data_IF_538976365806
#
_entry.id   IF_538976365806
#
_cell.length_a   1.000
_cell.length_b   1.000
_cell.length_c   1.000
_cell.angle_alpha   90.00
_cell.angle_beta   90.00
_cell.angle_gamma   90.00
#
_symmetry.space_group_name_H-M   'P 1'
#
loop_
_entity.id
_entity.type
_entity.pdbx_description
1 polymer ?
#
# COMPACT_ATOMS: atom_id res chain seq x y z
N UNK A 1 25.27 -34.40 -2.55
CA UNK A 1 26.10 -34.96 -1.70
C UNK A 1 26.68 -33.82 -0.87
N UNK A 2 27.12 -33.77 0.52
CA UNK A 2 27.35 -32.99 1.88
C UNK A 2 28.88 -33.30 1.06
N UNK A 3 29.72 -32.57 0.78
CA UNK A 3 31.07 -32.44 1.16
C UNK A 3 31.23 -31.62 2.47
N UNK A 4 31.77 -32.80 3.22
CA UNK A 4 33.01 -33.17 3.84
C UNK A 4 33.67 -32.46 4.42
N UNK A 5 33.43 -30.66 4.95
CA UNK A 5 34.94 -29.81 4.50
C UNK A 5 35.96 -29.98 6.14
N UNK A 6 37.05 -30.13 5.78
CA UNK A 6 38.02 -30.20 7.05
C UNK A 6 38.80 -29.17 7.19
N UNK A 7 39.17 -28.66 8.92
CA UNK A 7 40.45 -28.15 9.15
C UNK A 7 41.44 -28.57 9.74
N UNK A 8 42.23 -28.14 9.57
CA UNK A 8 43.82 -28.30 10.39
C UNK A 8 44.05 -27.76 11.66
N UNK A 9 44.32 -28.52 12.68
CA UNK A 9 44.33 -28.02 13.84
C UNK A 9 45.57 -28.11 14.37
N UNK A 10 46.11 -27.05 14.93
CA UNK A 10 47.58 -27.23 16.02
C UNK A 10 47.68 -26.24 17.12
N UNK A 11 47.94 -27.33 18.22
CA UNK A 11 48.13 -27.16 19.41
C UNK A 11 49.70 -26.59 20.15
N UNK A 12 50.50 -26.28 19.41
CA UNK A 12 51.58 -26.39 19.93
C UNK A 12 52.86 -27.57 20.38
N UNK A 13 52.03 -28.56 20.33
CA UNK A 13 52.44 -29.79 20.20
C UNK A 13 53.72 -30.21 18.79
N UNK A 14 55.11 -31.02 19.33
CA UNK A 14 55.89 -30.80 18.57
C UNK A 14 55.85 -32.87 18.90
N UNK A 15 56.87 -33.13 17.59
CA UNK A 15 57.22 -34.12 17.32
C UNK A 15 58.29 -34.93 18.23
N UNK A 16 58.17 -36.07 18.26
CA UNK A 16 59.65 -36.39 19.49
C UNK A 16 60.66 -36.63 19.02
N UNK A 17 61.65 -35.52 19.66
CA UNK A 17 62.68 -35.38 19.11
C UNK A 17 63.00 -33.51 17.91
N UNK A 18 62.29 -33.12 18.05
CA UNK A 18 62.50 -32.06 17.42
C UNK A 18 62.32 -30.37 18.44
N UNK A 19 63.56 -29.98 18.41
CA UNK A 19 63.84 -28.64 19.05
C UNK A 19 62.42 -27.17 18.94
N UNK A 20 61.99 -26.86 19.90
CA UNK A 20 61.43 -25.99 19.76
C UNK A 20 61.54 -24.91 18.40
N UNK A 21 63.00 -24.39 18.78
CA UNK A 21 63.49 -23.16 17.79
C UNK A 21 63.45 -23.89 16.23
N UNK A 22 63.81 -24.87 15.93
CA UNK A 22 63.79 -25.78 14.69
C UNK A 22 62.89 -26.21 14.24
N UNK A 23 61.38 -26.12 14.80
CA UNK A 23 60.29 -26.25 14.63
C UNK A 23 59.49 -24.61 14.21
N UNK A 24 59.47 -23.83 15.18
CA UNK A 24 59.28 -22.73 14.28
C UNK A 24 59.74 -22.29 13.07
N UNK A 25 60.91 -22.71 12.96
CA UNK A 25 61.79 -22.10 11.65
C UNK A 25 61.33 -22.58 10.48
N UNK A 26 61.24 -23.97 10.68
CA UNK A 26 60.54 -24.91 9.77
C UNK A 26 59.14 -24.23 9.57
N UNK A 27 58.30 -24.15 10.19
CA UNK A 27 56.97 -23.74 10.02
C UNK A 27 56.99 -22.05 9.59
N UNK A 28 57.94 -21.81 9.86
CA UNK A 28 57.94 -20.10 9.39
C UNK A 28 58.54 -19.59 7.51
N UNK A 29 59.06 -21.21 7.32
CA UNK A 29 59.69 -20.99 6.29
C UNK A 29 58.30 -22.11 4.94
N UNK A 30 57.49 -22.84 5.96
CA UNK A 30 56.06 -23.47 5.27
C UNK A 30 55.01 -22.34 4.79
N UNK A 31 54.73 -21.70 5.98
CA UNK A 31 53.83 -21.39 5.68
C UNK A 31 54.33 -19.25 4.81
N UNK A 32 55.76 -19.32 4.80
CA UNK A 32 56.35 -18.33 4.24
C UNK A 32 56.18 -16.65 5.45
N UNK A 33 56.00 -16.96 6.50
CA UNK A 33 55.61 -16.39 7.46
C UNK A 33 56.97 -15.58 7.99
N UNK A 34 56.52 -14.41 9.02
CA UNK A 34 57.89 -14.30 10.10
C UNK A 34 57.79 -15.50 11.29
N UNK A 35 58.91 -15.59 11.97
CA UNK A 35 59.28 -16.21 13.03
C UNK A 35 58.47 -15.70 14.44
N UNK A 36 58.00 -13.93 14.68
CA UNK A 36 57.26 -13.41 15.29
C UNK A 36 55.76 -14.25 15.08
N UNK A 37 55.27 -14.17 14.15
CA UNK A 37 53.74 -14.46 13.38
C UNK A 37 53.73 -16.10 14.19
N UNK A 38 54.51 -16.55 13.77
CA UNK A 38 54.84 -18.05 14.26
C UNK A 38 54.55 -18.21 15.90
N UNK A 39 55.18 -17.56 16.70
CA UNK A 39 55.37 -17.61 18.08
C UNK A 39 54.47 -17.77 18.79
N UNK A 40 53.53 -16.79 18.20
CA UNK A 40 51.71 -17.20 18.28
C UNK A 40 51.09 -18.25 18.27
N UNK A 41 51.30 -18.87 17.60
CA UNK A 41 51.03 -20.20 17.51
C UNK A 41 51.18 -21.39 17.98
N UNK A 42 52.40 -21.28 19.33
CA UNK A 42 52.91 -22.14 20.46
C UNK A 42 52.02 -21.22 21.73
N UNK A 43 50.59 -21.33 21.47
CA UNK A 43 50.25 -20.48 23.12
C UNK A 43 49.86 -21.90 23.85
N UNK A 44 49.76 -23.37 23.15
CA UNK A 44 49.06 -24.33 23.80
C UNK A 44 47.53 -24.55 23.58
N UNK A 45 46.83 -23.66 23.39
CA UNK A 45 45.36 -23.96 22.37
C UNK A 45 45.16 -24.74 21.35
N UNK A 46 44.44 -25.18 21.02
CA UNK A 46 43.94 -25.50 19.70
C UNK A 46 43.85 -24.38 18.72
N UNK A 47 44.52 -24.00 17.65
CA UNK A 47 44.62 -23.28 16.81
C UNK A 47 44.49 -23.78 15.29
N UNK A 48 43.27 -22.97 14.59
CA UNK A 48 43.12 -23.55 13.62
C UNK A 48 44.34 -23.10 12.21
N UNK A 49 44.97 -23.61 11.79
CA UNK A 49 45.85 -23.34 10.45
C UNK A 49 45.07 -22.81 9.28
N UNK A 50 44.27 -23.90 8.71
CA UNK A 50 43.91 -23.67 7.66
C UNK A 50 42.29 -24.61 7.80
N UNK A 51 41.29 -23.56 7.28
CA UNK A 51 40.07 -24.61 6.98
C UNK A 51 39.19 -24.17 5.40
N UNK A 52 38.32 -25.22 5.63
CA UNK A 52 37.54 -25.55 4.38
C UNK A 52 38.51 -26.19 3.33
N UNK A 53 38.82 -27.30 3.68
CA UNK A 53 39.58 -27.77 3.00
C UNK A 53 39.03 -29.44 2.75
N UNK A 54 39.20 -29.67 1.20
CA UNK A 54 38.51 -31.08 1.10
C UNK A 54 39.68 -32.25 1.80
N UNK A 55 39.33 -33.53 1.46
CA UNK A 55 40.05 -34.69 2.30
C UNK A 55 41.87 -34.71 1.90
N UNK A 56 41.94 -34.68 0.22
CA UNK A 56 43.21 -35.28 -0.07
C UNK A 56 44.41 -34.03 0.42
N UNK A 57 43.42 -32.67 -0.06
CA UNK A 57 43.92 -31.72 0.80
C UNK A 57 44.37 -31.23 1.96
N UNK A 58 43.72 -31.86 2.87
CA UNK A 58 43.57 -31.64 4.25
C UNK A 58 45.01 -32.97 4.83
N UNK A 59 45.35 -33.63 4.29
CA UNK A 59 46.27 -34.96 4.32
C UNK A 59 47.51 -34.56 3.77
N UNK A 60 47.34 -33.55 2.44
CA UNK A 60 49.03 -33.04 1.81
C UNK A 60 49.21 -32.27 3.24
N UNK A 61 48.37 -31.06 3.06
CA UNK A 61 48.95 -30.37 4.48
C UNK A 61 49.30 -30.56 5.52
N UNK A 62 48.46 -31.62 6.00
CA UNK A 62 49.25 -32.42 7.41
C UNK A 62 50.56 -33.28 6.67
N UNK A 63 50.78 -33.58 5.94
CA UNK A 63 52.38 -34.55 5.93
C UNK A 63 53.44 -33.15 6.19
N UNK A 64 52.74 -31.86 5.27
CA UNK A 64 53.94 -31.13 5.14
C UNK A 64 53.88 -30.60 6.66
N UNK A 65 53.08 -30.31 7.99
CA UNK A 65 53.64 -30.04 9.15
C UNK A 65 53.83 -31.12 9.50
N UNK A 66 54.05 -32.27 9.40
CA UNK A 66 54.81 -33.57 10.58
C UNK A 66 56.41 -33.60 9.69
N UNK A 67 56.32 -33.38 8.09
CA UNK A 67 58.12 -32.72 7.93
C UNK A 67 58.51 -31.63 8.22
N UNK A 68 57.84 -30.60 8.87
CA UNK A 68 58.00 -29.45 9.10
C UNK A 68 58.21 -29.83 11.17
N UNK A 69 57.90 -30.82 11.52
CA UNK A 69 58.47 -30.85 12.98
C UNK A 69 57.06 -31.23 14.19
N UNK A 70 56.25 -30.73 13.27
CA UNK A 70 54.90 -30.18 14.29
C UNK A 70 54.04 -31.43 14.16
N UNK A 71 52.90 -31.33 15.46
CA UNK A 71 51.68 -32.28 15.68
C UNK A 71 50.38 -31.87 15.29
N UNK A 72 50.39 -31.95 14.06
CA UNK A 72 49.01 -31.07 13.73
C UNK A 72 47.70 -32.22 13.07
N UNK A 73 46.35 -32.34 13.63
CA UNK A 73 45.15 -33.17 13.68
C UNK A 73 44.50 -32.61 12.21
N UNK A 74 43.95 -33.37 11.77
CA UNK A 74 42.30 -33.36 10.68
C UNK A 74 41.47 -33.17 11.79
N UNK A 75 40.34 -32.02 12.03
CA UNK A 75 38.70 -32.32 12.30
C UNK A 75 37.98 -31.61 11.44
N UNK A 76 36.96 -32.67 11.43
CA UNK A 76 35.82 -32.07 10.41
C UNK A 76 35.12 -30.57 10.76
N UNK A 77 35.53 -29.87 9.76
CA UNK A 77 34.67 -28.87 10.32
C UNK A 77 33.42 -28.63 9.94
N UNK A 78 32.41 -29.27 10.56
CA UNK A 78 30.65 -28.96 10.10
C UNK A 78 29.98 -27.45 9.96
N UNK A 79 29.83 -27.82 8.17
CA UNK A 79 29.67 -26.56 8.25
C UNK A 79 28.79 -25.95 8.70
N UNK A 80 29.09 -24.59 9.05
CA UNK A 80 28.55 -23.24 9.45
C UNK A 80 27.46 -23.02 9.00
N UNK A 81 26.66 -23.78 8.60
CA UNK A 81 24.90 -23.77 8.61
C UNK A 81 24.85 -22.07 9.16
N UNK A 82 24.69 -21.07 8.82
CA UNK A 82 24.41 -19.73 9.11
C UNK A 82 22.54 -20.13 9.07
N UNK A 83 21.83 -20.65 10.56
CA UNK A 83 20.40 -21.28 10.61
C UNK A 83 19.96 -19.64 11.04
N UNK A 84 19.38 -18.79 10.41
CA UNK A 84 18.60 -17.70 11.14
C UNK A 84 17.09 -18.30 11.67
N UNK A 85 17.41 -19.79 12.22
CA UNK A 85 16.82 -20.44 12.98
C UNK A 85 17.50 -21.29 14.39
N UNK A 86 17.85 -20.41 15.10
CA UNK A 86 18.37 -20.70 16.58
C UNK A 86 18.67 -19.52 17.24
N UNK A 87 17.94 -18.31 17.49
CA UNK A 87 18.75 -17.67 18.83
C UNK A 87 17.62 -18.53 19.54
N UNK A 88 18.53 -19.29 20.77
CA UNK A 88 17.75 -19.27 21.77
C UNK A 88 17.26 -18.75 22.46
N UNK A 89 15.95 -18.82 22.50
CA UNK A 89 15.26 -17.86 22.75
C UNK A 89 15.30 -18.29 24.66
N UNK A 90 16.08 -17.89 24.98
CA UNK A 90 15.69 -18.14 26.67
C UNK A 90 14.27 -17.89 27.09
N UNK A 91 13.57 -18.83 27.42
CA UNK A 91 12.38 -19.28 27.77
C UNK A 91 12.35 -18.33 29.28
N UNK A 92 11.95 -16.79 28.84
CA UNK A 92 11.85 -16.14 29.89
C UNK A 92 10.39 -16.46 29.93
N UNK A 93 10.36 -17.64 30.82
CA UNK A 93 8.64 -18.34 31.42
C UNK A 93 9.25 -18.52 32.84
N UNK A 94 10.28 -18.91 33.03
CA UNK A 94 10.23 -19.17 34.52
C UNK A 94 10.87 -18.32 35.43
N UNK A 95 10.35 -17.55 36.49
CA UNK A 95 10.59 -16.92 37.61
C UNK A 95 12.11 -16.85 38.17
N UNK A 96 12.93 -16.23 37.19
CA UNK A 96 14.36 -16.57 38.11
C UNK A 96 14.90 -14.97 38.95
N UNK A 97 14.28 -15.81 40.21
CA UNK A 97 15.21 -15.16 41.54
C UNK A 97 16.93 -15.21 41.41
N UNK A 98 17.56 -15.14 40.61
CA UNK A 98 19.18 -15.50 40.44
C UNK A 98 19.71 -14.40 39.31
N UNK A 99 19.44 -12.85 39.31
CA UNK A 99 20.07 -11.96 38.70
C UNK A 99 21.51 -11.48 39.70
N UNK A 100 22.67 -12.04 38.98
CA UNK A 100 23.96 -11.53 39.24
C UNK A 100 23.45 -10.10 39.19
N UNK A 101 24.06 -9.27 40.46
CA UNK A 101 24.11 -8.04 40.20
C UNK A 101 24.83 -7.58 39.33
N UNK A 102 24.08 -6.10 38.81
CA UNK A 102 25.59 -5.72 37.28
C UNK A 102 26.13 -5.26 37.63
N UNK A 103 27.32 -5.34 36.92
CA UNK A 103 28.65 -5.26 37.37
C UNK A 103 28.80 -3.95 37.43
N UNK A 104 29.41 -2.93 38.26
CA UNK A 104 29.52 -1.43 38.20
C UNK A 104 29.63 -0.96 37.19
N UNK A 105 30.72 -1.64 36.46
CA UNK A 105 31.51 -1.03 35.35
C UNK A 105 30.80 -1.38 33.74
N UNK A 106 29.36 -1.76 34.02
CA UNK A 106 28.78 -2.09 32.62
C UNK A 106 27.78 -1.19 31.90
N UNK A 107 28.55 -0.48 30.74
CA UNK A 107 28.17 0.29 30.02
C UNK A 107 26.53 0.59 30.24
N UNK A 108 25.75 1.78 30.40
CA UNK A 108 24.39 2.19 30.37
C UNK A 108 23.88 1.45 28.88
N UNK A 109 22.96 0.19 28.91
CA UNK A 109 22.19 -0.41 27.80
C UNK A 109 20.73 0.41 27.75
N UNK A 110 20.88 1.02 26.71
CA UNK A 110 19.75 1.81 25.82
C UNK A 110 18.69 0.64 26.21
N UNK A 111 17.52 0.58 25.95
CA UNK A 111 16.36 -0.23 25.60
C UNK A 111 16.19 -0.21 24.12
N UNK A 112 17.39 -0.51 23.51
CA UNK A 112 17.18 0.00 22.00
C UNK A 112 16.66 -1.45 21.20
N UNK A 113 14.78 -1.26 21.39
CA UNK A 113 14.19 -2.01 20.35
C UNK A 113 13.32 -2.48 21.67
N UNK A 114 12.14 -1.71 21.71
CA UNK A 114 10.63 -2.09 22.10
C UNK A 114 10.76 -3.82 21.71
N UNK A 115 10.34 -4.57 22.21
CA UNK A 115 9.53 -5.83 21.67
C UNK A 115 8.31 -5.35 20.85
N UNK A 116 8.43 -5.38 19.72
CA UNK A 116 6.98 -5.05 19.17
C UNK A 116 6.61 -6.87 18.82
N UNK A 117 5.44 -6.52 18.41
CA UNK A 117 4.51 -8.27 18.39
C UNK A 117 5.02 -8.12 16.84
N UNK A 118 5.37 -8.95 15.83
CA UNK A 118 5.64 -9.56 14.79
C UNK A 118 4.55 -8.99 13.95
N UNK A 119 3.62 -8.87 14.55
CA UNK A 119 2.29 -8.44 13.16
C UNK A 119 1.24 -7.34 14.52
N UNK A 120 0.80 -6.44 13.77
CA UNK A 120 -0.03 -5.30 14.17
C UNK A 120 -1.77 -5.86 14.15
N UNK A 121 -2.06 -5.50 15.86
CA UNK A 121 -3.72 -6.07 16.02
C UNK A 121 -4.82 -5.02 14.44
N UNK A 122 -5.51 -6.01 13.93
CA UNK A 122 -6.49 -5.01 13.32
C UNK A 122 -7.66 -4.89 13.75
N UNK A 123 -7.62 -3.31 13.70
CA UNK A 123 -9.05 -2.47 14.33
C UNK A 123 -9.26 -1.50 13.46
N UNK A 124 -10.00 -1.43 12.28
CA UNK A 124 -10.70 -0.49 11.52
C UNK A 124 -11.40 0.50 11.40
N UNK A 125 -12.12 0.28 13.13
CA UNK A 125 -12.90 1.48 14.02
C UNK A 125 -11.97 2.36 14.70
N UNK A 126 -10.80 2.60 14.21
CA UNK A 126 -9.85 3.06 15.06
C UNK A 126 -9.03 3.91 14.46
N UNK A 127 -8.21 5.29 14.29
CA UNK A 127 -7.02 5.87 13.46
C UNK A 127 -5.89 5.41 14.12
N UNK A 128 -5.57 4.36 15.28
CA UNK A 128 -4.12 3.83 15.30
C UNK A 128 -4.51 2.45 14.79
N UNK A 129 -3.03 2.31 14.48
CA UNK A 129 -2.53 1.10 13.58
C UNK A 129 -2.43 1.38 11.85
N UNK A 130 -2.12 0.26 11.11
CA UNK A 130 -1.64 0.15 9.71
C UNK A 130 -2.90 -0.76 9.54
N UNK A 131 -2.76 -0.23 8.29
CA UNK A 131 -3.47 -1.16 6.79
C UNK A 131 -2.81 -1.48 5.68
N UNK A 132 -2.60 -2.37 5.41
CA UNK A 132 -2.31 -2.69 3.94
C UNK A 132 -3.21 -2.36 3.24
N UNK A 133 -2.21 -1.79 1.52
CA UNK A 133 -3.14 -1.52 0.29
C UNK A 133 -4.37 -2.95 -0.21
N UNK A 134 -4.25 -3.95 -0.09
CA UNK A 134 -5.13 -4.90 -0.03
C UNK A 134 -6.09 -4.86 0.64
N UNK A 135 -6.29 -4.35 2.45
CA UNK A 135 -7.15 -4.28 3.33
C UNK A 135 -7.89 -2.95 2.76
N UNK A 136 -7.14 -2.05 2.63
CA UNK A 136 -7.65 -0.69 2.51
C UNK A 136 -8.43 -1.21 1.39
N UNK A 137 -8.17 -1.46 -0.18
CA UNK A 137 -8.99 -1.71 -0.89
C UNK A 137 -10.42 -2.89 -1.04
N UNK A 138 -10.29 -3.92 -0.05
CA UNK A 138 -11.04 -4.15 0.69
C UNK A 138 -12.36 -3.52 1.40
N UNK A 139 -12.19 -2.96 2.62
CA UNK A 139 -12.79 -2.03 2.80
C UNK A 139 -13.63 -0.91 2.00
N UNK A 140 -12.73 -0.29 1.45
CA UNK A 140 -13.35 0.77 0.27
C UNK A 140 -13.98 0.16 -0.34
N UNK A 141 -14.14 -0.65 -0.70
CA UNK A 141 -15.39 -1.78 -1.00
C UNK A 141 -16.43 -2.04 -0.16
N UNK A 142 -16.06 -2.35 0.57
CA UNK A 142 -17.29 -2.55 1.52
C UNK A 142 -17.98 -1.16 2.15
N UNK A 143 -17.29 -0.29 2.01
CA UNK A 143 -18.20 1.29 2.55
C UNK A 143 -18.64 1.47 0.87
N UNK A 144 -18.30 1.62 -0.03
CA UNK A 144 -19.11 1.59 -1.01
C UNK A 144 -20.45 0.91 -1.49
N UNK A 145 -20.15 -0.05 -1.19
CA UNK A 145 -21.11 -1.19 -1.43
C UNK A 145 -21.74 -0.17 -0.53
N UNK A 146 -21.97 -0.47 1.21
CA UNK A 146 -22.55 -0.22 1.57
C UNK A 146 -23.55 1.13 1.54
N UNK A 147 -22.67 1.84 1.02
CA UNK A 147 -23.13 2.98 0.94
C UNK A 147 -24.12 3.18 -0.32
N UNK A 148 -23.80 2.54 -1.22
CA UNK A 148 -25.22 2.42 -2.51
C UNK A 148 -26.33 1.72 -1.86
N UNK A 149 -25.85 0.33 -1.14
CA UNK A 149 -27.71 -0.25 -0.88
C UNK A 149 -28.47 1.03 0.37
N UNK A 150 -27.70 1.45 1.38
CA UNK A 150 -28.27 2.48 2.22
C UNK A 150 -28.97 3.39 1.38
N UNK A 151 -27.82 4.29 0.75
CA UNK A 151 -28.70 4.96 -0.02
C UNK A 151 -29.77 4.73 -1.16
N UNK A 152 -29.70 3.63 -1.93
CA UNK A 152 -31.16 3.37 -2.47
C UNK A 152 -32.23 2.45 -1.55
N UNK A 153 -31.84 2.27 -0.41
CA UNK A 153 -33.14 2.17 0.83
C UNK A 153 -33.40 3.41 1.16
N UNK A 154 -32.99 4.34 1.70
CA UNK A 154 -33.39 5.66 1.70
C UNK A 154 -34.10 6.44 0.84
N UNK A 155 -33.56 5.97 -0.72
CA UNK A 155 -34.07 6.85 -1.74
C UNK A 155 -35.52 6.21 -2.04
N UNK A 156 -35.83 4.80 -1.86
CA UNK A 156 -36.93 4.20 -1.98
C UNK A 156 -37.77 4.78 -1.45
N UNK A 157 -37.76 4.75 0.22
CA UNK A 157 -38.59 4.96 1.13
C UNK A 157 -39.16 6.37 0.75
N UNK A 158 -37.71 7.26 0.63
CA UNK A 158 -38.39 8.46 0.45
C UNK A 158 -39.39 9.01 -0.91
N UNK A 159 -39.27 8.08 -1.92
CA UNK A 159 -39.66 8.65 -3.18
C UNK A 159 -40.71 8.14 -2.52
N UNK A 160 -41.62 6.75 -2.33
CA UNK A 160 -42.68 6.03 -1.70
C UNK A 160 -43.26 7.48 -0.64
N UNK A 161 -42.57 8.38 0.27
CA UNK A 161 -42.88 9.21 0.70
C UNK A 161 -43.41 10.55 0.05
N UNK A 162 -43.14 10.52 -1.14
CA UNK A 162 -42.67 11.67 -1.77
C UNK A 162 -44.56 11.94 -3.13
N UNK A 163 -45.02 10.69 -2.89
CA UNK A 163 -46.26 10.53 -3.16
C UNK A 163 -47.21 11.16 -2.87
N UNK A 164 -47.19 11.23 -1.25
CA UNK A 164 -47.84 12.11 -0.49
C UNK A 164 -47.84 13.44 -0.09
N UNK A 165 -46.53 13.40 0.50
CA UNK A 165 -46.40 14.90 0.34
C UNK A 165 -44.18 14.98 -0.23
N UNK A 166 -44.23 15.65 -1.08
CA UNK A 166 -42.72 16.04 -1.71
C UNK A 166 -42.14 16.66 -0.71
N UNK A 167 -42.34 17.66 -0.22
CA UNK A 167 -41.84 18.96 1.10
C UNK A 167 -41.22 17.70 2.55
N UNK A 168 -41.94 16.80 2.79
CA UNK A 168 -41.39 15.72 4.28
C UNK A 168 -40.06 15.10 3.45
N UNK A 169 -40.48 14.12 2.04
CA UNK A 169 -39.54 13.49 1.29
C UNK A 169 -38.32 14.22 1.33
N UNK A 170 -38.31 15.62 0.90
CA UNK A 170 -37.23 16.01 0.76
C UNK A 170 -36.02 16.43 1.77
N UNK A 171 -37.13 16.74 3.04
CA UNK A 171 -36.31 17.07 4.36
C UNK A 171 -35.59 15.62 5.04
N UNK A 172 -36.71 14.38 4.61
CA UNK A 172 -36.49 13.70 5.57
C UNK A 172 -35.23 12.70 4.78
N UNK A 173 -35.38 12.57 3.46
CA UNK A 173 -34.49 11.92 3.10
C UNK A 173 -33.16 12.68 2.67
N UNK A 174 -32.74 14.55 2.70
CA UNK A 174 -31.68 14.81 3.02
C UNK A 174 -31.10 15.18 4.39
N UNK A 175 -31.76 14.71 5.55
CA UNK A 175 -31.75 14.60 6.50
C UNK A 175 -30.73 13.47 7.10
N UNK A 176 -31.19 12.54 6.44
CA UNK A 176 -31.01 11.16 6.55
C UNK A 176 -29.65 10.57 5.50
N UNK A 177 -29.78 11.00 4.22
CA UNK A 177 -28.71 11.45 4.11
C UNK A 177 -27.24 11.96 4.05
N UNK A 178 -27.60 13.07 4.36
CA UNK A 178 -26.48 13.61 5.31
C UNK A 178 -25.64 12.72 6.83
N UNK A 179 -26.67 12.64 7.15
CA UNK A 179 -26.03 11.98 8.76
C UNK A 179 -25.50 10.58 8.14
N UNK A 180 -26.23 9.56 7.16
CA UNK A 180 -25.10 8.68 6.73
C UNK A 180 -23.92 8.76 5.75
N UNK A 181 -23.81 9.94 5.17
CA UNK A 181 -22.79 10.70 4.71
C UNK A 181 -21.50 10.63 5.72
N UNK A 182 -22.27 11.68 6.61
CA UNK A 182 -21.09 11.69 7.71
C UNK A 182 -20.43 10.08 8.32
N UNK A 183 -21.64 9.55 8.55
CA UNK A 183 -21.18 8.38 9.00
C UNK A 183 -19.88 7.82 8.64
N UNK A 184 -20.06 7.60 7.13
CA UNK A 184 -19.60 7.05 6.88
C UNK A 184 -18.19 7.46 6.02
N UNK A 185 -17.98 8.81 5.79
CA UNK A 185 -16.59 9.66 5.95
C UNK A 185 -15.92 9.52 6.85
N UNK A 186 -16.77 9.22 8.07
CA UNK A 186 -15.56 9.44 9.46
C UNK A 186 -14.97 7.98 8.98
N UNK A 187 -15.62 6.53 8.73
CA UNK A 187 -15.02 5.62 8.67
C UNK A 187 -14.11 5.60 7.16
N UNK A 188 -14.30 6.56 6.33
CA UNK A 188 -13.37 6.30 5.59
C UNK A 188 -11.90 7.17 5.90
N UNK A 189 -12.31 7.73 6.55
CA UNK A 189 -10.83 8.95 7.59
C UNK A 189 -10.45 8.01 7.99
N UNK A 190 -11.14 6.46 9.17
CA UNK A 190 -10.17 5.73 10.37
C UNK A 190 -9.25 4.88 8.93
N UNK A 191 -9.99 4.41 7.87
CA UNK A 191 -9.19 3.55 7.11
C UNK A 191 -8.09 4.18 6.31
N UNK A 192 -8.17 5.46 5.97
CA UNK A 192 -7.67 6.65 4.89
C UNK A 192 -5.58 6.73 6.09
N UNK A 193 -6.30 6.96 7.25
CA UNK A 193 -5.27 7.23 7.81
C UNK A 193 -4.70 6.16 8.31
N UNK A 194 -5.07 4.76 8.85
CA UNK A 194 -4.26 3.84 8.65
C UNK A 194 -3.18 3.52 7.26
N UNK A 195 -3.93 3.56 6.68
CA UNK A 195 -3.08 3.39 5.23
C UNK A 195 -2.02 4.36 4.98
N UNK A 196 -2.42 5.35 5.53
CA UNK A 196 -1.38 6.59 5.50
C UNK A 196 -0.21 5.96 6.26
N UNK A 197 -0.48 5.49 7.22
CA UNK A 197 -0.08 5.33 8.70
C UNK A 197 1.13 3.71 8.13
N UNK A 198 0.67 3.17 7.33
CA UNK A 198 1.16 1.98 6.90
C UNK A 198 2.52 2.66 5.51
N UNK A 199 2.03 3.44 5.01
CA UNK A 199 3.03 4.28 4.50
C UNK A 199 4.21 5.32 5.28
N UNK A 200 4.08 5.09 6.51
CA UNK A 200 4.74 5.67 7.54
C UNK A 200 4.67 7.37 7.40
N UNK A 201 3.75 7.79 6.56
CA UNK A 201 2.99 9.17 6.81
C UNK A 201 2.17 9.76 7.28
N UNK A 202 1.53 11.00 7.39
CA UNK A 202 0.90 11.95 8.94
C UNK A 202 -0.47 11.61 8.19
N UNK A 203 -1.31 11.04 9.22
CA UNK A 203 -2.58 10.89 8.65
C UNK A 203 -3.17 12.06 8.39
N UNK A 204 -2.94 13.10 8.68
CA UNK A 204 -3.35 14.46 8.00
C UNK A 204 -3.01 14.78 6.48
N UNK A 205 -2.46 14.10 6.41
CA UNK A 205 -2.39 14.35 4.49
C UNK A 205 -3.81 13.78 3.77
N UNK A 206 -4.66 12.82 4.59
CA UNK A 206 -6.29 12.69 4.35
C UNK A 206 -7.20 13.43 3.59
N UNK A 207 -6.55 14.36 4.40
CA UNK A 207 -7.70 15.77 4.16
C UNK A 207 -7.08 16.28 2.51
N UNK A 208 -6.10 15.91 2.02
CA UNK A 208 -5.99 16.44 0.87
C UNK A 208 -7.31 15.77 -0.21
N UNK A 209 -7.99 14.60 0.29
CA UNK A 209 -9.30 14.32 -0.50
C UNK A 209 -10.46 15.55 -0.65
N UNK A 210 -10.30 16.41 0.32
CA UNK A 210 -11.29 17.74 0.59
C UNK A 210 -10.92 18.40 -0.83
N UNK A 211 -9.87 18.18 -1.89
CA UNK A 211 -9.28 18.91 -2.44
C UNK A 211 -10.04 18.35 -3.68
N UNK A 212 -10.39 18.80 -4.85
CA UNK A 212 -11.26 17.77 -5.85
C UNK A 212 -10.09 17.83 -6.77
N UNK A 213 -9.32 18.28 -7.26
CA UNK A 213 -8.43 17.66 -8.23
C UNK A 213 -7.21 16.80 -7.53
N UNK A 214 -7.02 16.62 -6.55
CA UNK A 214 -5.84 16.16 -5.44
C UNK A 214 -6.95 14.85 -5.32
N UNK A 215 -8.08 14.37 -4.63
CA UNK A 215 -8.95 13.95 -4.56
C UNK A 215 -9.60 12.48 -5.84
N UNK A 216 -8.84 12.73 -7.03
CA UNK A 216 -8.92 12.26 -7.95
C UNK A 216 -7.87 11.59 -8.21
N UNK A 217 -6.67 12.20 -7.69
CA UNK A 217 -5.64 10.98 -8.01
C UNK A 217 -4.90 10.57 -6.64
N UNK A 218 -5.04 11.29 -5.27
CA UNK A 218 -4.43 10.82 -4.30
C UNK A 218 -5.35 9.28 -3.56
N UNK A 219 -6.41 8.70 -3.96
CA UNK A 219 -6.76 7.26 -3.72
C UNK A 219 -6.23 6.29 -4.41
N UNK A 220 -5.64 6.96 -5.75
CA UNK A 220 -4.89 6.39 -6.94
C UNK A 220 -3.51 6.00 -6.32
N UNK A 221 -2.97 7.15 -5.65
CA UNK A 221 -1.59 6.76 -5.52
C UNK A 221 -1.45 5.73 -4.10
N UNK A 222 -2.38 6.07 -2.84
CA UNK A 222 -2.57 5.28 -1.82
C UNK A 222 -2.70 3.49 -2.06
N UNK A 223 -3.39 3.71 -3.03
CA UNK A 223 -3.59 2.15 -3.56
C UNK A 223 -2.29 1.28 -4.51
N UNK A 224 -1.42 2.00 -5.59
CA UNK A 224 -0.14 1.75 -5.81
C UNK A 224 1.05 1.35 -4.77
N UNK A 225 0.96 2.76 -3.92
CA UNK A 225 2.56 2.19 -3.30
C UNK A 225 2.44 1.63 -2.49
N UNK A 226 3.31 0.72 -2.22
CA UNK A 226 3.89 -0.34 -0.94
C UNK A 226 3.71 0.28 0.07
N UNK A 227 3.61 -0.12 1.48
CA UNK A 227 3.70 0.18 2.58
C UNK A 227 5.01 -0.60 3.18
N UNK A 228 5.58 -0.28 4.23
CA UNK A 228 6.30 -0.29 4.96
C UNK A 228 6.56 -2.32 5.02
N UNK A 229 7.68 -2.86 4.74
CA UNK A 229 7.62 -3.81 5.24
C UNK A 229 8.19 -4.19 6.63
N UNK A 230 9.01 -3.16 7.38
CA UNK A 230 9.17 -3.46 8.85
C UNK A 230 8.17 -2.69 9.49
N UNK A 231 8.67 -2.86 10.98
CA UNK A 231 7.98 -1.63 12.38
C UNK A 231 8.33 -0.23 11.75
N UNK A 232 7.45 0.68 11.92
CA UNK A 232 7.61 2.10 11.53
C UNK A 232 6.68 2.71 13.08
N UNK A 233 6.65 3.94 13.09
CA UNK A 233 6.44 4.90 13.96
C UNK A 233 4.98 4.74 14.47
N UNK A 234 4.42 3.97 13.59
CA UNK A 234 3.09 3.52 13.68
C UNK A 234 2.96 2.52 14.41
N UNK A 235 3.73 1.31 14.16
CA UNK A 235 3.90 -0.11 15.11
C UNK A 235 4.63 -1.15 14.09
N UNK A 236 4.24 -2.37 14.27
CA UNK A 236 3.93 -3.42 13.44
C UNK A 236 3.51 -3.63 12.05
N UNK A 237 4.22 -4.43 11.15
CA UNK A 237 3.88 -4.70 9.62
C UNK A 237 1.79 -5.35 9.80
N UNK A 238 1.36 -4.82 8.93
CA UNK A 238 -0.27 -5.76 9.26
C UNK A 238 -0.07 -7.22 8.54
N UNK A 239 -0.68 -7.74 9.66
CA UNK A 239 -0.39 -9.28 9.38
C UNK A 239 -1.13 -9.65 8.16
N UNK A 240 -0.34 -11.15 7.33
CA UNK A 240 -0.84 -11.61 5.88
C UNK A 240 -2.32 -11.34 5.78
N UNK A 241 -2.63 -11.41 4.31
CA UNK A 241 -4.11 -10.91 3.73
C UNK A 241 -4.11 -12.49 3.94
N UNK A 242 -5.92 -12.78 3.77
CA UNK A 242 -6.77 -13.76 3.89
C UNK A 242 -7.29 -13.45 2.59
N UNK A 243 -7.64 -15.13 2.09
CA UNK A 243 -8.36 -15.23 0.98
C UNK A 243 -9.75 -14.40 0.57
N UNK A 244 -10.40 -13.90 1.55
CA UNK A 244 -11.48 -13.82 1.29
C UNK A 244 -10.85 -11.74 1.31
N UNK A 245 -10.05 -11.30 1.63
CA UNK A 245 -9.34 -10.12 1.30
C UNK A 245 -8.81 -9.84 -0.27
N UNK A 246 -8.21 -11.07 -0.29
CA UNK A 246 -7.86 -10.85 -1.80
C UNK A 246 -8.70 -10.69 -3.17
N UNK A 247 -10.24 -11.80 -2.72
CA UNK A 247 -11.51 -11.36 -3.26
C UNK A 247 -11.93 -10.04 -3.35
N UNK A 248 -12.11 -9.69 -2.19
CA UNK A 248 -12.45 -8.37 -2.01
C UNK A 248 -11.77 -7.47 -2.56
N UNK A 249 -10.64 -7.19 -2.83
CA UNK A 249 -9.92 -6.31 -3.41
C UNK A 249 -9.73 -6.42 -4.69
N UNK A 250 -9.82 -7.78 -5.18
CA UNK A 250 -10.21 -8.05 -7.14
C UNK A 250 -11.43 -7.51 -7.41
N UNK A 251 -12.26 -7.91 -6.53
CA UNK A 251 -13.81 -7.74 -6.61
C UNK A 251 -13.54 -6.16 -6.88
N UNK A 252 -13.04 -5.33 -6.03
CA UNK A 252 -12.99 -4.03 -5.88
C UNK A 252 -12.64 -3.47 -7.57
N UNK A 253 -11.41 -3.94 -7.85
CA UNK A 253 -10.87 -3.86 -9.07
C UNK A 253 -11.91 -3.79 -10.54
N UNK A 254 -12.74 -4.58 -10.32
CA UNK A 254 -13.94 -5.10 -11.26
C UNK A 254 -14.96 -3.37 -11.59
N UNK A 255 -14.97 -3.40 -10.06
CA UNK A 255 -16.24 -2.75 -9.48
C UNK A 255 -16.20 -1.39 -10.05
N UNK A 256 -15.17 -0.70 -10.23
CA UNK A 256 -14.65 0.93 -10.77
C UNK A 256 -15.05 1.02 -12.23
N UNK A 257 -14.46 -0.05 -13.46
CA UNK A 257 -15.31 -0.08 -14.87
C UNK A 257 -16.23 0.15 -14.69
N UNK A 258 -16.86 -0.95 -14.07
CA UNK A 258 -18.87 -1.30 -13.96
C UNK A 258 -19.43 0.23 -13.48
N UNK A 259 -19.00 0.72 -12.26
CA UNK A 259 -19.90 2.08 -12.07
C UNK A 259 -19.04 2.93 -13.10
N UNK A 260 -18.09 3.29 -13.56
CA UNK A 260 -18.29 4.05 -14.68
C UNK A 260 -18.88 3.77 -16.33
N UNK A 261 -19.10 2.22 -16.56
CA UNK A 261 -19.64 1.93 -17.67
C UNK A 261 -21.25 2.40 -17.31
N UNK A 262 -22.00 1.97 -15.95
CA UNK A 262 -23.40 2.56 -15.59
C UNK A 262 -23.27 4.01 -15.64
N UNK A 263 -22.43 4.75 -14.98
CA UNK A 263 -22.50 6.35 -14.96
C UNK A 263 -22.61 6.90 -16.56
N UNK A 264 -22.04 6.21 -17.67
CA UNK A 264 -20.95 7.12 -18.46
C UNK A 264 -23.08 6.91 -19.25
N UNK A 265 -23.39 5.24 -19.20
CA UNK A 265 -24.65 5.16 -19.33
C UNK A 265 -25.86 5.76 -19.47
N UNK A 266 -25.71 5.68 -18.21
CA UNK A 266 -27.26 6.57 -17.68
C UNK A 266 -27.05 8.37 -17.79
N UNK A 267 -25.83 8.79 -17.68
CA UNK A 267 -25.56 10.07 -18.31
C UNK A 267 -25.79 10.54 -19.75
N UNK A 268 -25.26 9.39 -20.40
CA UNK A 268 -25.61 9.75 -22.23
C UNK A 268 -27.35 9.18 -22.47
N UNK A 269 -27.90 8.95 -21.29
CA UNK A 269 -29.49 8.49 -21.97
C UNK A 269 -30.14 9.35 -21.07
N UNK A 270 -29.86 10.49 -20.21
CA UNK A 270 -30.27 11.86 -19.87
C UNK A 270 -29.60 12.64 -20.82
N UNK A 271 -28.47 13.00 -21.54
CA UNK A 271 -28.28 14.32 -22.34
C UNK A 271 -29.30 14.22 -23.87
N UNK A 272 -29.29 12.71 -24.01
CA UNK A 272 -30.32 12.33 -25.41
C UNK A 272 -31.48 12.66 -25.12
N UNK A 273 -32.24 12.27 -24.00
CA UNK A 273 -33.61 12.58 -23.15
C UNK A 273 -33.52 14.59 -23.63
N UNK A 274 -32.39 14.79 -22.77
CA UNK A 274 -32.37 16.27 -23.23
C UNK A 274 -32.23 17.00 -24.58
N UNK A 275 -31.34 16.77 -25.05
CA UNK A 275 -31.59 17.03 -26.69
C UNK A 275 -32.68 16.96 -27.81
N UNK A 276 -33.21 15.50 -26.75
CA UNK A 276 -35.03 15.60 -28.11
C UNK A 276 -35.90 16.57 -27.17
N UNK A 277 -35.86 16.63 -25.92
CA UNK A 277 -36.77 17.73 -25.45
C UNK A 277 -36.16 19.02 -25.85
N UNK A 278 -35.30 19.43 -26.15
CA UNK A 278 -34.91 20.33 -26.73
C UNK A 278 -34.82 20.98 -28.14
N UNK A 279 -34.70 19.47 -28.93
CA UNK A 279 -35.03 19.39 -30.38
C UNK A 279 -36.54 20.08 -30.48
N UNK A 280 -37.52 19.02 -29.71
CA UNK A 280 -38.65 19.08 -29.86
C UNK A 280 -39.41 20.61 -29.35
N UNK A 281 -39.11 21.49 -28.77
CA UNK A 281 -39.25 22.45 -28.27
C UNK A 281 -38.85 23.49 -29.33
N UNK A 282 -38.11 23.18 -30.11
CA UNK A 282 -37.56 24.33 -30.71
C UNK A 282 -38.31 24.27 -31.79
N UNK A 283 -38.98 22.71 -32.34
CA UNK A 283 -40.15 22.94 -33.73
C UNK A 283 -41.18 23.47 -33.44
N UNK A 284 -41.44 23.06 -32.30
CA UNK A 284 -42.50 23.79 -31.87
C UNK A 284 -42.91 25.01 -31.76
N UNK A 285 -41.88 25.55 -30.97
CA UNK A 285 -41.63 26.93 -31.24
C UNK A 285 -41.60 27.44 -32.89
N UNK A 286 -40.64 27.28 -33.51
CA UNK A 286 -40.84 27.29 -35.14
C UNK A 286 -41.92 27.24 -35.64
N UNK A 287 -42.61 25.89 -35.34
CA UNK A 287 -43.96 25.97 -35.94
C UNK A 287 -45.00 27.17 -35.40
N UNK A 288 -44.98 27.79 -33.96
CA UNK A 288 -46.16 28.57 -33.37
C UNK A 288 -45.53 30.12 -34.36
N UNK A 289 -44.60 30.16 -34.20
CA UNK A 289 -44.07 31.58 -35.31
C UNK A 289 -44.20 31.67 -36.59
N UNK A 290 -44.13 30.58 -37.60
CA UNK A 290 -44.30 30.49 -38.40
C UNK A 290 -46.20 30.84 -38.95
N UNK A 291 -47.11 30.18 -38.11
CA UNK A 291 -48.43 30.61 -38.31
C UNK A 291 -48.59 32.12 -37.61
N UNK A 292 -47.87 32.56 -36.80
CA UNK A 292 -48.02 33.55 -36.07
C UNK A 292 -48.24 34.68 -37.12
N UNK A 293 -46.99 34.42 -38.21
CA UNK A 293 -46.11 35.41 -39.16
C UNK A 293 -47.19 35.24 -40.55
N UNK A 294 -47.50 34.32 -40.48
CA UNK A 294 -49.12 33.75 -41.71
C UNK A 294 -49.88 34.63 -41.30
N UNK A 295 -50.71 34.58 -40.41
CA UNK A 295 -51.78 35.05 -39.63
C UNK A 295 -51.73 37.09 -39.80
N UNK A 296 -50.44 37.32 -39.58
CA UNK A 296 -49.80 38.69 -39.70
C UNK A 296 -49.56 39.44 -40.93
N UNK A 297 -49.24 38.11 -41.42
CA UNK A 297 -49.00 39.26 -42.74
C UNK A 297 -50.34 39.00 -43.63
N UNK A 298 -51.26 38.04 -43.48
CA UNK A 298 -52.73 37.77 -44.09
C UNK A 298 -53.66 39.41 -43.78
N UNK A 299 -53.93 39.34 -42.43
CA UNK A 299 -54.05 41.03 -42.22
C UNK A 299 -53.46 42.48 -42.86
N UNK A 300 -52.30 42.16 -42.76
CA UNK A 300 -51.86 43.47 -42.98
C UNK A 300 -51.86 43.19 -44.57
N UNK A 301 -52.10 42.06 -45.73
CA UNK A 301 -52.51 42.30 -47.21
C UNK A 301 -53.95 42.63 -46.98
N UNK A 302 -55.11 42.55 -46.21
CA UNK A 302 -56.58 43.03 -46.23
C UNK A 302 -56.39 44.23 -46.20
N UNK A 303 -55.46 45.01 -44.88
CA UNK A 303 -55.67 46.20 -44.43
C UNK A 303 -54.95 46.98 -45.87
N UNK A 304 -53.97 46.58 -46.69
CA UNK A 304 -53.68 47.34 -47.59
C UNK A 304 -54.32 47.43 -49.18
N UNK A 305 -55.20 46.12 -49.15
CA UNK A 305 -56.17 45.90 -50.33
C UNK A 305 -57.55 47.04 -49.87
N UNK A 306 -57.98 47.06 -48.68
CA UNK A 306 -58.91 47.85 -48.13
C UNK A 306 -58.50 49.52 -47.78
N UNK A 307 -56.71 49.76 -48.12
CA UNK A 307 -56.74 50.73 -48.24
C UNK A 307 -56.29 51.57 -49.62
N UNK A 308 -56.38 50.79 -50.72
CA UNK A 308 -55.82 50.80 -51.97
C UNK A 308 -57.31 51.20 -52.68
N UNK A 309 -58.39 50.68 -52.42
CA UNK A 309 -59.44 51.18 -52.83
C UNK A 309 -60.14 52.60 -52.47
N UNK A 310 -59.50 52.67 -51.32
CA UNK A 310 -60.23 54.31 -50.68
C UNK A 310 -59.57 55.42 -51.09
N UNK A 311 -58.47 55.41 -52.05
CA UNK A 311 -57.75 56.07 -52.88
C UNK A 311 -58.11 56.73 -54.27
N UNK A 312 -59.21 57.30 -54.06
CA UNK A 312 -59.78 58.08 -54.72
C UNK A 312 -59.51 58.52 -56.31
N UNK A 313 -59.84 58.72 -57.27
CA UNK A 313 -59.64 59.80 -58.64
C UNK A 313 -58.93 61.07 -58.44
N UNK A 314 -58.17 61.66 -59.16
CA UNK A 314 -57.46 62.50 -59.14
C UNK A 314 -58.46 63.69 -59.62
N UNK A 315 -58.49 64.77 -58.76
CA UNK A 315 -59.56 66.06 -58.47
C UNK A 315 -58.47 66.82 -59.85
N UNK A 316 -59.06 67.49 -61.00
CA UNK A 316 -58.85 68.60 -62.17
C UNK A 316 -58.93 69.66 -61.15
N UNK A 317 -58.18 70.65 -61.46
CA UNK A 317 -58.29 72.04 -60.59
C UNK A 317 -58.42 72.93 -62.11
N UNK A 318 -60.22 73.74 -62.11
CA UNK A 318 -59.70 74.81 -62.97
C UNK A 318 -58.90 75.91 -62.61
N UNK A 319 -58.70 76.55 -63.49
CA UNK A 319 -58.03 77.86 -63.87
C UNK A 319 -59.18 79.15 -63.79
N UNK A 320 -58.42 80.26 -62.82
CA UNK A 320 -58.99 81.52 -62.24
C UNK A 320 -58.79 82.21 -61.63
#
# INVERSE_FOLDING_TARGET
MSDNRFKIVFDGALLPGVESTTAKLNLAELFKSDVEGIDKLFTGSPVALKRDLTRPDAETYLTALKNAGVDARIEAEQPVAFSLAETHETDAGASDFSRPAASPYAPPRAAVGEDLPEYATLNVFTINGRIGRLRYLAWTLVLSVAMLVAAGIISTVCFAIATASPTIAIILGSLLGFALFVALVVVSVQIGVQRLHDLGWSGWLYLLNLVPLVNSIFPLLLLVLPGNSGANQYGAPPPRNSTAVKVLASLWLAFIPLMLIIGLTLGMNGYLNQLEANVDSSYESSAITSDEDLDQSANAEEDQAQSAEDAGEPVDSPEQ
#
